data_IF_855988921448
#
_entry.id   IF_855988921448
#
_cell.length_a   1.000
_cell.length_b   1.000
_cell.length_c   1.000
_cell.angle_alpha   90.00
_cell.angle_beta   90.00
_cell.angle_gamma   90.00
#
_symmetry.space_group_name_H-M   'P 1'
#
loop_
_entity.id
_entity.type
_entity.pdbx_description
1 polymer ?
#
# COMPACT_ATOMS: atom_id res chain seq x y z
N UNK A 1 6.87 15.23 -0.39
CA UNK A 1 5.43 15.39 -0.68
C UNK A 1 4.38 14.39 -0.23
N UNK A 2 4.60 12.97 -0.49
CA UNK A 2 3.88 11.82 -0.15
C UNK A 2 4.10 11.99 1.53
N UNK A 3 4.46 12.15 2.07
CA UNK A 3 4.37 11.91 3.94
C UNK A 3 3.43 12.93 4.14
N UNK A 4 3.45 14.48 3.56
CA UNK A 4 2.01 14.66 4.38
C UNK A 4 1.12 14.56 3.77
N UNK A 5 1.11 13.76 2.54
CA UNK A 5 -0.46 13.39 2.11
C UNK A 5 -0.91 12.18 2.94
N UNK A 6 -0.25 10.94 3.48
CA UNK A 6 -0.47 10.00 4.22
C UNK A 6 -0.82 10.87 5.07
N UNK A 7 -0.08 11.58 6.04
CA UNK A 7 -0.09 11.86 7.15
C UNK A 7 -1.29 12.82 7.28
N UNK A 8 -1.71 13.55 6.25
CA UNK A 8 -3.20 14.52 6.50
C UNK A 8 -4.53 13.27 6.01
N UNK A 9 -4.15 12.26 5.60
CA UNK A 9 -5.11 11.44 5.63
C UNK A 9 -5.45 10.58 6.34
N UNK A 10 -4.54 10.07 7.60
CA UNK A 10 -4.57 9.31 8.16
C UNK A 10 -5.24 10.25 9.81
N UNK A 11 -4.49 11.46 10.03
CA UNK A 11 -5.08 12.74 10.77
C UNK A 11 -6.82 12.75 10.02
N UNK A 12 -7.08 13.33 9.15
CA UNK A 12 -8.44 13.41 8.54
C UNK A 12 -9.22 12.48 8.67
N UNK A 13 -9.19 10.90 8.84
CA UNK A 13 -9.64 9.90 9.05
C UNK A 13 -9.21 9.14 9.97
N UNK A 14 -9.44 8.93 11.48
CA UNK A 14 -8.88 8.37 12.17
C UNK A 14 -8.84 6.54 12.65
N UNK A 15 -10.54 6.43 11.48
CA UNK A 15 -10.72 5.05 11.74
C UNK A 15 -9.89 4.44 10.45
N UNK A 16 -8.89 4.99 9.66
CA UNK A 16 -8.43 4.40 8.45
C UNK A 16 -6.86 4.26 9.60
N UNK A 17 -6.66 2.59 9.29
CA UNK A 17 -5.63 1.90 10.14
C UNK A 17 -4.55 1.53 8.68
N UNK A 18 -4.86 1.46 7.43
CA UNK A 18 -3.85 1.32 6.44
C UNK A 18 -4.21 2.17 4.84
N UNK A 19 -3.77 2.03 4.22
CA UNK A 19 -3.51 2.58 2.61
C UNK A 19 -3.06 2.07 1.77
N UNK A 20 -4.08 1.48 1.01
CA UNK A 20 -3.02 -0.06 0.09
C UNK A 20 -3.15 1.07 -1.13
N UNK A 21 -2.26 0.53 -1.62
CA UNK A 21 -1.18 0.74 -3.24
C UNK A 21 -1.69 -0.33 -4.34
N UNK A 22 -2.13 -0.09 -5.23
CA UNK A 22 -2.70 -1.89 -6.30
C UNK A 22 -1.41 -1.02 -7.52
N UNK A 23 -0.54 -0.71 -7.76
CA UNK A 23 0.02 -0.63 -8.98
C UNK A 23 0.07 -2.00 -9.91
N UNK A 24 -0.35 -1.75 -11.44
CA UNK A 24 0.54 -2.50 -12.32
C UNK A 24 1.76 -3.22 -11.77
N UNK A 25 1.51 -4.65 -11.97
CA UNK A 25 2.41 -5.36 -11.60
C UNK A 25 4.35 -4.98 -12.33
N UNK A 26 4.26 -4.46 -13.08
CA UNK A 26 4.87 -4.30 -14.13
C UNK A 26 5.52 -3.13 -13.75
N UNK A 27 4.77 -2.15 -13.47
CA UNK A 27 5.26 -0.87 -13.45
C UNK A 27 6.45 -0.46 -12.27
N UNK A 28 8.04 -0.54 -12.47
CA UNK A 28 8.54 -0.15 -11.88
C UNK A 28 8.72 0.72 -10.95
N UNK A 29 8.61 1.79 -11.78
CA UNK A 29 8.60 2.95 -10.92
C UNK A 29 7.25 3.44 -9.90
N UNK A 30 6.44 2.86 -9.90
CA UNK A 30 5.34 3.04 -8.49
C UNK A 30 5.81 1.74 -7.88
N UNK A 31 5.96 0.66 -8.01
CA UNK A 31 6.75 -0.18 -7.47
C UNK A 31 7.92 0.32 -6.17
N UNK A 32 8.58 0.94 -6.99
CA UNK A 32 9.81 1.46 -6.52
C UNK A 32 9.49 2.68 -5.24
N UNK A 33 8.42 3.53 -5.67
CA UNK A 33 7.96 4.40 -4.85
C UNK A 33 7.04 3.65 -3.40
N UNK A 34 6.49 2.58 -4.10
CA UNK A 34 5.56 1.92 -2.44
C UNK A 34 6.99 1.50 -1.83
N UNK A 35 8.12 1.15 -2.29
CA UNK A 35 9.25 1.04 -1.34
C UNK A 35 9.69 1.52 -0.43
N UNK A 36 9.86 2.62 -1.39
CA UNK A 36 10.91 3.81 -0.73
C UNK A 36 9.71 4.30 -0.07
N UNK A 37 8.34 4.46 0.18
CA UNK A 37 7.87 5.33 1.09
C UNK A 37 7.26 4.40 2.38
N UNK A 38 8.34 3.43 2.47
CA UNK A 38 7.96 2.50 3.56
C UNK A 38 6.55 1.61 3.50
N UNK A 39 6.11 1.32 2.39
CA UNK A 39 4.99 0.56 2.11
C UNK A 39 5.46 -0.91 2.30
N UNK A 40 4.96 -2.04 3.21
CA UNK A 40 4.71 -3.43 3.18
C UNK A 40 4.35 -4.00 1.65
N UNK A 41 4.84 -5.10 0.91
CA UNK A 41 4.55 -5.73 0.16
C UNK A 41 3.93 -6.52 0.40
N UNK A 42 2.57 -6.67 -0.34
CA UNK A 42 1.38 -8.02 0.35
C UNK A 42 1.57 -9.58 -0.83
N UNK A 43 2.83 -9.26 -2.11
CA UNK A 43 2.47 -10.27 -3.26
C UNK A 43 1.95 -9.01 -4.42
N UNK A 44 1.84 -10.12 -5.46
CA UNK A 44 0.99 -10.04 -6.90
C UNK A 44 -0.51 -10.31 -6.69
N UNK A 45 -0.99 -10.16 -7.44
CA UNK A 45 -2.64 -10.77 -7.06
C UNK A 45 -3.34 -10.44 -8.22
N UNK A 46 -3.95 -11.26 -9.07
CA UNK A 46 -4.39 -11.62 -10.43
C UNK A 46 -6.22 -11.22 -10.27
N UNK A 47 -6.38 -10.19 -10.73
CA UNK A 47 -8.14 -9.47 -10.83
C UNK A 47 -8.58 -9.58 -12.30
N UNK A 48 -9.77 -9.21 -12.15
CA UNK A 48 -10.84 -10.20 -13.03
C UNK A 48 -10.15 -9.64 -14.46
N UNK A 49 -9.41 -8.10 -14.44
CA UNK A 49 -9.08 -7.30 -15.39
C UNK A 49 -7.48 -7.09 -15.88
N UNK A 50 -6.80 -7.23 -14.27
CA UNK A 50 -5.57 -6.89 -14.63
C UNK A 50 -4.54 -7.49 -13.32
N UNK A 51 -3.31 -7.76 -13.37
CA UNK A 51 -2.39 -8.01 -12.10
C UNK A 51 -1.73 -7.44 -11.78
N UNK A 52 -2.06 -7.03 -10.49
CA UNK A 52 -1.48 -5.97 -9.86
C UNK A 52 0.13 -6.44 -8.41
N UNK A 53 0.43 -5.43 -7.99
CA UNK A 53 2.10 -5.59 -6.92
C UNK A 53 0.65 -4.83 -5.59
N UNK A 54 0.57 -5.80 -4.87
CA UNK A 54 -0.50 -5.05 -3.31
C UNK A 54 0.73 -4.59 -2.64
N UNK A 55 0.52 -3.51 -2.08
CA UNK A 55 1.37 -3.00 -1.19
C UNK A 55 0.03 -2.38 -0.05
N UNK A 56 0.75 -2.24 1.31
CA UNK A 56 0.22 -1.34 2.24
C UNK A 56 0.79 -0.29 3.14
N UNK A 57 0.64 0.83 3.30
CA UNK A 57 1.40 1.74 4.57
C UNK A 57 0.21 1.43 5.34
N UNK A 58 0.79 1.02 6.49
CA UNK A 58 -0.26 0.66 7.63
C UNK A 58 0.13 2.05 8.67
N UNK A 59 -1.27 2.79 9.45
CA UNK A 59 -0.55 3.35 10.21
C UNK A 59 0.50 2.72 11.58
N UNK A 60 0.00 1.43 12.00
CA UNK A 60 0.85 0.89 13.15
C UNK A 60 1.08 -0.50 12.63
N UNK A 61 2.60 -1.16 12.79
CA UNK A 61 2.84 -2.51 12.51
C UNK A 61 1.71 -3.78 12.21
N UNK A 62 0.69 -3.52 13.57
CA UNK A 62 -0.39 -4.60 13.30
C UNK A 62 -1.36 -4.18 12.66
N UNK A 63 -1.22 -3.22 11.68
CA UNK A 63 -2.28 -2.58 10.56
C UNK A 63 -1.77 -3.81 9.42
N UNK A 64 -1.19 -4.26 8.99
CA UNK A 64 -0.23 -5.36 8.19
C UNK A 64 -1.33 -5.98 7.99
N UNK A 65 -2.34 -6.57 6.73
CA UNK A 65 -2.91 -7.90 6.69
C UNK A 65 -2.49 -9.25 6.88
N UNK A 66 -2.96 -9.90 7.88
CA UNK A 66 -2.03 -11.26 7.84
C UNK A 66 -2.49 -11.91 6.15
N UNK A 67 -1.34 -12.77 6.05
CA UNK A 67 -1.29 -13.01 4.63
C UNK A 67 -2.14 -14.44 4.89
N UNK A 68 -2.88 -14.44 4.24
CA UNK A 68 -3.88 -15.64 4.13
C UNK A 68 -2.85 -16.89 3.45
N UNK A 69 -2.32 -17.64 3.81
CA UNK A 69 -1.60 -18.72 3.29
C UNK A 69 -2.49 -19.80 2.37
#
# INVERSE_FOLDING_TARGET
MLPHFVASVLNAEPQCRRIIFSPDYRSRGTRRFCENGGCTFLGEHDLPDRRVALYVLPRTLDDVPGLRS
#
